data_IF_389801466938
#
_entry.id   IF_389801466938
#
_cell.length_a   1.000
_cell.length_b   1.000
_cell.length_c   1.000
_cell.angle_alpha   90.00
_cell.angle_beta   90.00
_cell.angle_gamma   90.00
#
_symmetry.space_group_name_H-M   'P 1'
#
loop_
_entity.id
_entity.type
_entity.pdbx_description
1 polymer ?
#
# COMPACT_ATOMS: atom_id res chain seq x y z
N UNK A 1 -15.45 5.20 2.35
CA UNK A 1 -15.93 4.02 2.97
C UNK A 1 -17.29 3.42 3.13
N UNK A 2 -17.80 4.12 4.88
CA UNK A 2 -18.45 3.40 5.50
C UNK A 2 -20.24 3.73 4.53
N UNK A 3 -20.20 4.82 3.48
CA UNK A 3 -21.29 4.64 2.65
C UNK A 3 -21.17 3.65 1.74
N UNK A 4 -20.22 3.25 1.15
CA UNK A 4 -20.51 2.62 0.04
C UNK A 4 -20.35 1.44 0.45
N UNK A 5 -19.77 0.64 1.75
CA UNK A 5 -20.39 -0.63 2.32
C UNK A 5 -21.82 -0.69 2.88
N UNK A 6 -22.73 0.24 3.28
CA UNK A 6 -23.61 0.68 3.29
C UNK A 6 -24.70 0.49 2.07
N UNK A 7 -23.94 0.54 1.12
CA UNK A 7 -24.92 0.07 -0.22
C UNK A 7 -24.36 -0.84 -1.11
N UNK A 8 -23.67 -1.44 -0.38
CA UNK A 8 -23.24 -3.19 -0.43
C UNK A 8 -22.20 -3.00 -1.39
N UNK A 9 -21.57 -2.43 -1.86
CA UNK A 9 -20.00 -2.08 -2.50
C UNK A 9 -19.24 -2.95 -1.68
N UNK A 10 -18.31 -3.51 -2.50
CA UNK A 10 -16.57 -3.90 -1.91
C UNK A 10 -16.02 -2.59 -2.37
N UNK A 11 -15.02 -2.49 -1.24
CA UNK A 11 -13.99 -1.91 -1.28
C UNK A 11 -12.08 -2.24 -1.05
N UNK A 12 -11.39 -1.61 -1.94
CA UNK A 12 -10.02 -1.92 -1.60
C UNK A 12 -9.21 -0.69 -1.23
N UNK A 13 -8.60 -0.96 -0.57
CA UNK A 13 -7.36 0.03 0.20
C UNK A 13 -6.08 0.32 -0.50
N UNK A 14 -6.08 1.73 -1.05
CA UNK A 14 -5.26 1.80 -2.22
C UNK A 14 -4.05 2.52 -1.11
N UNK A 15 -2.77 1.61 -1.44
CA UNK A 15 -1.46 1.92 -0.52
C UNK A 15 -0.07 2.43 -1.38
N UNK A 16 0.11 4.02 -0.99
CA UNK A 16 0.79 4.66 -1.37
C UNK A 16 2.07 3.59 -1.78
N UNK A 17 2.66 4.22 -2.79
CA UNK A 17 3.64 3.14 -3.47
C UNK A 17 4.68 4.65 -4.11
N UNK A 18 6.33 4.16 -4.23
CA UNK A 18 7.62 4.92 -4.89
C UNK A 18 6.85 5.15 -6.44
N UNK A 19 7.03 6.10 -7.06
CA UNK A 19 6.96 6.61 -8.30
C UNK A 19 8.37 6.92 -8.93
N UNK A 20 8.41 6.97 -9.96
CA UNK A 20 9.43 7.29 -10.82
C UNK A 20 10.65 8.60 -10.36
N UNK A 21 9.61 9.51 -10.11
CA UNK A 21 9.80 11.51 -9.62
C UNK A 21 9.81 11.19 -8.32
N UNK A 22 10.04 10.43 -7.26
CA UNK A 22 9.76 10.68 -5.59
C UNK A 22 11.36 11.15 -5.33
N UNK A 23 11.33 12.15 -4.35
CA UNK A 23 10.23 13.17 -3.59
C UNK A 23 9.50 14.28 -4.57
N UNK A 24 9.38 14.47 -5.65
CA UNK A 24 9.01 15.19 -6.23
C UNK A 24 7.40 15.60 -6.44
N UNK A 25 6.70 13.82 -6.90
CA UNK A 25 5.74 13.41 -6.91
C UNK A 25 5.84 12.61 -5.14
N UNK A 26 4.91 13.23 -4.05
CA UNK A 26 4.93 12.61 -2.96
C UNK A 26 3.52 11.93 -2.83
N UNK A 27 3.82 10.73 -2.86
CA UNK A 27 1.98 10.04 -2.30
C UNK A 27 1.44 10.45 -1.47
N UNK A 28 2.45 10.77 -0.32
CA UNK A 28 2.01 10.92 0.93
C UNK A 28 2.52 10.62 1.85
N UNK A 29 2.46 10.82 3.28
CA UNK A 29 2.86 10.11 4.57
C UNK A 29 2.63 8.28 4.74
N UNK A 30 3.38 7.73 4.86
CA UNK A 30 4.10 5.95 4.95
C UNK A 30 3.84 5.74 3.56
N UNK A 31 4.64 6.36 2.37
CA UNK A 31 4.89 5.92 0.80
C UNK A 31 5.45 4.60 1.18
N UNK A 32 5.59 3.94 0.55
CA UNK A 32 6.59 2.91 0.47
C UNK A 32 7.63 2.71 -0.33
N UNK A 33 9.32 2.77 -0.27
CA UNK A 33 10.17 3.18 -0.80
C UNK A 33 10.97 2.20 -0.87
N UNK A 34 11.56 2.22 -2.84
CA UNK A 34 12.42 1.05 -2.47
C UNK A 34 14.12 1.37 -2.01
N UNK A 35 14.44 2.28 -1.20
CA UNK A 35 14.85 2.66 -0.55
C UNK A 35 14.85 2.35 1.16
N UNK A 36 14.29 2.08 1.04
CA UNK A 36 14.26 1.45 2.93
C UNK A 36 14.17 0.37 2.64
N UNK A 37 14.46 -0.41 4.24
CA UNK A 37 14.65 -1.85 4.64
C UNK A 37 13.39 -1.87 4.94
N UNK A 38 13.26 -3.42 3.98
CA UNK A 38 11.39 -4.25 4.01
C UNK A 38 10.88 -3.92 5.18
N UNK A 39 11.48 -4.66 6.28
CA UNK A 39 10.52 -4.67 7.40
C UNK A 39 10.04 -2.98 8.28
N UNK A 40 10.86 -1.97 7.33
CA UNK A 40 10.22 -0.62 7.71
C UNK A 40 8.89 -0.57 6.37
N UNK A 41 8.70 -0.88 5.57
CA UNK A 41 7.95 -1.09 4.61
C UNK A 41 6.62 -1.64 5.05
N UNK A 42 6.85 -2.80 5.86
CA UNK A 42 5.94 -3.52 6.04
C UNK A 42 5.02 -3.11 7.44
N UNK A 43 6.20 -2.18 8.65
CA UNK A 43 5.61 -1.63 8.91
C UNK A 43 4.61 -0.38 8.35
N UNK A 44 5.23 0.32 7.78
CA UNK A 44 4.03 1.44 6.96
C UNK A 44 3.05 0.87 6.27
N UNK A 45 2.85 -0.51 5.49
CA UNK A 45 1.81 -1.13 5.55
C UNK A 45 0.55 -1.21 6.24
N UNK A 46 1.27 -2.07 7.35
CA UNK A 46 0.20 -2.34 8.50
C UNK A 46 -0.28 -1.32 9.23
N UNK A 47 0.30 0.18 9.28
CA UNK A 47 -0.20 1.27 9.89
C UNK A 47 -0.91 1.86 8.79
N UNK A 48 -0.92 1.67 7.01
CA UNK A 48 -1.70 2.21 6.62
C UNK A 48 -3.24 1.15 6.69
N UNK A 49 -3.00 -0.49 6.86
CA UNK A 49 -3.79 -1.18 6.93
C UNK A 49 -4.82 -1.06 8.32
N UNK A 50 -4.43 -0.37 9.15
CA UNK A 50 -5.07 -0.40 10.68
C UNK A 50 -5.72 1.11 10.69
N UNK A 51 -5.76 1.83 9.17
CA UNK A 51 -6.66 2.78 9.94
C UNK A 51 -7.89 2.69 9.51
N UNK A 52 -8.27 1.92 8.46
CA UNK A 52 -9.51 1.34 7.84
C UNK A 52 -10.01 0.04 8.02
N UNK A 53 -11.36 -0.51 8.59
CA UNK A 53 -11.82 -1.64 8.63
C UNK A 53 -12.81 -2.06 7.83
N UNK A 54 -12.84 -3.09 6.87
CA UNK A 54 -13.07 -3.62 5.68
C UNK A 54 -13.31 -3.61 5.08
N UNK A 55 -12.14 -3.59 4.21
CA UNK A 55 -11.77 -3.34 3.18
C UNK A 55 -11.76 -5.08 2.57
N UNK A 56 -11.50 -5.69 1.36
CA UNK A 56 -11.80 -6.84 1.14
C UNK A 56 -10.03 -6.96 -0.32
N UNK A 57 -9.15 -6.45 0.14
CA UNK A 57 -7.80 -6.29 -0.40
C UNK A 57 -7.00 -5.06 -0.51
N UNK A 58 -6.21 -5.09 -0.99
CA UNK A 58 -5.04 -3.83 -1.54
C UNK A 58 -4.67 -3.53 -2.29
N UNK A 59 -4.54 -2.86 -2.52
CA UNK A 59 -4.62 -2.26 -4.54
C UNK A 59 -3.24 -1.14 -4.38
N UNK A 60 -2.44 -1.22 -5.69
CA UNK A 60 -1.29 0.11 -5.66
C UNK A 60 -2.05 1.60 -5.62
N UNK A 61 -1.30 2.76 -5.10
CA UNK A 61 -1.82 4.07 -5.63
C UNK A 61 -0.08 4.70 -5.97
N UNK A 62 -0.01 4.85 -7.33
CA UNK A 62 1.21 5.15 -8.16
C UNK A 62 2.05 3.92 -7.78
N UNK A 63 3.53 3.83 -7.84
CA UNK A 63 4.17 2.89 -7.53
C UNK A 63 5.23 2.16 -9.13
N UNK A 64 5.49 3.03 -9.51
CA UNK A 64 5.95 2.72 -11.05
C UNK A 64 7.41 2.26 -11.03
N UNK A 65 8.11 2.84 -9.91
CA UNK A 65 9.51 2.40 -9.17
C UNK A 65 9.35 1.04 -8.42
N UNK A 66 8.53 1.46 -7.41
CA UNK A 66 8.43 0.22 -6.19
C UNK A 66 7.85 -1.17 -7.10
N UNK A 67 6.88 -1.39 -7.83
CA UNK A 67 6.34 -2.58 -8.48
C UNK A 67 7.70 -3.33 -9.21
N UNK A 68 8.46 -2.43 -9.95
CA UNK A 68 9.67 -2.59 -11.07
C UNK A 68 10.59 -3.24 -9.66
N UNK A 69 10.72 -3.16 -8.72
CA UNK A 69 11.47 -3.41 -7.67
C UNK A 69 11.42 -4.56 -6.75
N UNK A 70 11.38 -5.73 -7.67
CA UNK A 70 11.28 -7.15 -7.24
C UNK A 70 11.28 -7.46 -5.32
N UNK A 71 12.79 -7.10 -5.18
CA UNK A 71 13.43 -7.25 -3.76
C UNK A 71 12.60 -6.28 -2.75
N UNK A 72 12.43 -4.93 -3.25
CA UNK A 72 11.35 -4.18 -2.45
C UNK A 72 9.39 -4.66 -2.19
N UNK A 73 9.26 -5.08 -3.40
CA UNK A 73 7.78 -5.03 -4.00
C UNK A 73 7.10 -6.76 -3.24
N UNK A 74 8.17 -7.68 -3.43
CA UNK A 74 7.68 -9.43 -3.07
C UNK A 74 7.47 -9.34 -1.98
N UNK A 75 8.08 -8.78 -1.06
CA UNK A 75 7.52 -8.75 0.60
C UNK A 75 6.38 -8.42 0.77
N UNK A 76 5.87 -7.12 0.38
CA UNK A 76 4.86 -6.54 0.73
C UNK A 76 3.21 -7.36 0.02
N UNK A 77 3.42 -7.67 -0.74
CA UNK A 77 2.59 -8.81 -1.62
C UNK A 77 2.33 -9.77 -0.73
N UNK A 78 3.73 -10.81 -0.43
CA UNK A 78 3.29 -11.69 0.78
C UNK A 78 2.76 -11.67 2.09
N UNK A 79 3.12 -10.26 2.61
CA UNK A 79 2.66 -10.50 3.68
C UNK A 79 1.07 -9.55 3.63
N UNK A 80 0.75 -9.09 2.56
CA UNK A 80 -0.64 -8.10 2.36
C UNK A 80 -1.73 -9.46 2.05
N UNK A 81 -0.90 -10.35 1.19
CA UNK A 81 -1.91 -11.70 1.21
C UNK A 81 -2.29 -12.67 2.49
N UNK A 82 -1.57 -12.10 3.54
CA UNK A 82 -1.62 -13.20 4.85
C UNK A 82 -2.49 -12.50 5.94
N UNK A 83 -2.43 -10.69 5.73
CA UNK A 83 -3.03 -9.93 6.28
C UNK A 83 -5.23 -9.53 5.90
N UNK A 84 -5.17 -10.01 5.26
CA UNK A 84 -7.12 -10.02 4.64
C UNK A 84 -7.49 -11.60 4.55
#
# INVERSE_FOLDING_TARGET
>A
MTRARAEGHEVLLAIPLEPNDYPTEDPGPHTLLTTLPTEENIKRLHWLMSRYAGYVGVTNHMGAKFETTQASFQPVLEDSSAAV
#
